data_IF_745039588205
#
_entry.id   IF_745039588205
#
_cell.length_a   1.000
_cell.length_b   1.000
_cell.length_c   1.000
_cell.angle_alpha   90.00
_cell.angle_beta   90.00
_cell.angle_gamma   90.00
#
_symmetry.space_group_name_H-M   'P 1'
#
loop_
_entity.id
_entity.type
_entity.pdbx_description
1 polymer ?
#
# COMPACT_ATOMS: atom_id res chain seq x y z
N UNK A 1 -5.05 13.39 9.53
CA UNK A 1 -6.12 13.85 8.07
C UNK A 1 -6.53 12.13 8.14
N UNK A 2 -7.81 11.87 7.23
CA UNK A 2 -8.12 10.55 6.97
C UNK A 2 -7.28 9.91 6.07
N UNK A 3 -6.61 10.37 5.46
CA UNK A 3 -5.76 9.61 4.21
C UNK A 3 -4.76 9.23 4.90
N UNK A 4 -4.23 8.09 4.94
CA UNK A 4 -3.10 7.32 5.08
C UNK A 4 -2.38 6.78 3.69
N UNK A 5 -1.42 7.54 3.17
CA UNK A 5 -0.33 7.28 2.14
C UNK A 5 0.91 6.41 2.65
N UNK A 6 0.94 5.16 2.05
CA UNK A 6 2.18 4.35 2.21
C UNK A 6 2.78 4.34 0.70
N UNK A 7 3.85 5.01 1.09
CA UNK A 7 5.13 5.39 0.48
C UNK A 7 5.49 3.85 -0.30
N UNK A 8 6.12 3.62 -1.49
CA UNK A 8 6.60 2.51 -2.34
C UNK A 8 8.02 3.00 -2.81
N UNK A 9 8.15 4.79 -3.33
CA UNK A 9 8.99 5.05 -4.58
C UNK A 9 9.15 4.88 -5.03
N UNK A 10 8.70 3.44 -5.83
CA UNK A 10 8.91 3.07 -7.30
C UNK A 10 7.68 2.66 -8.19
N UNK A 11 7.23 3.24 -9.31
CA UNK A 11 6.12 3.21 -9.67
C UNK A 11 6.13 1.29 -10.52
N UNK A 12 6.72 0.62 -10.64
CA UNK A 12 6.43 -0.66 -10.75
C UNK A 12 6.03 -1.20 -9.55
N UNK A 13 6.92 -1.37 -9.11
CA UNK A 13 6.66 -1.76 -7.22
C UNK A 13 4.87 -1.34 -6.98
N UNK A 14 5.18 -0.02 -6.85
CA UNK A 14 3.48 0.10 -6.84
C UNK A 14 2.48 -0.31 -7.37
N UNK A 15 2.73 -0.58 -8.68
CA UNK A 15 1.61 -0.88 -9.10
C UNK A 15 1.10 -2.34 -9.11
N UNK A 16 2.54 -2.88 -8.75
CA UNK A 16 2.45 -4.47 -8.79
C UNK A 16 1.78 -4.93 -7.49
N UNK A 17 2.18 -4.24 -6.44
CA UNK A 17 1.67 -4.62 -4.93
C UNK A 17 0.10 -4.18 -5.09
N UNK A 18 -0.17 -3.25 -5.56
CA UNK A 18 -1.74 -2.93 -6.00
C UNK A 18 -2.69 -3.94 -6.47
N UNK A 19 -2.11 -4.65 -7.94
CA UNK A 19 -2.44 -5.78 -8.48
C UNK A 19 -2.56 -7.13 -7.72
N UNK A 20 -1.88 -7.31 -7.18
CA UNK A 20 -1.62 -8.26 -6.23
C UNK A 20 -2.34 -8.36 -4.53
N UNK A 21 -2.51 -7.12 -4.40
CA UNK A 21 -3.74 -6.94 -3.26
C UNK A 21 -5.17 -7.23 -3.81
N UNK A 22 -5.06 -6.62 -4.87
CA UNK A 22 -6.39 -6.77 -5.25
C UNK A 22 -6.68 -8.16 -6.23
N UNK A 23 -5.80 -9.13 -6.59
CA UNK A 23 -5.79 -10.47 -7.39
C UNK A 23 -6.14 -11.60 -5.92
N UNK A 24 -5.02 -11.60 -5.25
CA UNK A 24 -4.61 -12.69 -4.40
C UNK A 24 -5.72 -12.37 -3.15
N UNK A 25 -6.01 -11.10 -2.47
CA UNK A 25 -6.44 -10.32 -1.12
C UNK A 25 -7.52 -10.06 -1.40
N UNK A 26 -8.00 -9.81 -2.32
CA UNK A 26 -9.89 -8.79 -2.67
C UNK A 26 -9.41 -7.93 -2.55
N UNK A 27 -8.37 -6.91 -2.35
CA UNK A 27 -8.27 -5.10 -1.35
C UNK A 27 -7.75 -4.54 -2.85
N UNK A 28 -8.68 -3.76 -2.89
CA UNK A 28 -8.74 -2.82 -3.97
C UNK A 28 -7.93 -1.72 -3.55
N UNK A 29 -6.55 -1.21 -3.72
CA UNK A 29 -6.29 0.31 -3.47
C UNK A 29 -5.62 0.56 -4.88
N UNK A 30 -5.70 2.23 -4.87
CA UNK A 30 -5.64 3.01 -6.34
C UNK A 30 -3.81 3.09 -5.94
N UNK A 31 -2.66 2.69 -6.75
CA UNK A 31 -1.70 3.30 -6.82
C UNK A 31 -1.60 4.48 -7.09
N UNK A 32 -0.63 5.55 -6.47
CA UNK A 32 -0.76 6.70 -7.30
C UNK A 32 0.73 6.92 -7.69
N UNK A 33 1.09 7.51 -8.77
CA UNK A 33 2.36 7.77 -9.79
C UNK A 33 2.41 8.38 -10.40
N UNK A 34 3.38 9.26 -11.25
CA UNK A 34 3.52 10.33 -12.13
C UNK A 34 2.74 10.43 -13.09
N UNK A 35 1.92 11.40 -13.49
CA UNK A 35 2.31 12.94 -12.94
C UNK A 35 1.78 13.13 -11.65
N UNK A 36 0.78 12.56 -10.99
CA UNK A 36 0.17 12.95 -9.54
C UNK A 36 0.71 13.07 -8.28
N UNK A 37 1.84 12.56 -8.59
CA UNK A 37 3.07 12.74 -7.57
C UNK A 37 4.42 12.59 -7.91
N UNK A 38 5.28 13.35 -7.53
CA UNK A 38 6.81 13.59 -7.95
C UNK A 38 7.29 12.01 -8.07
N UNK A 39 8.40 11.75 -9.18
CA UNK A 39 8.72 10.73 -9.46
C UNK A 39 9.89 10.27 -8.02
N UNK A 40 9.34 8.80 -7.52
CA UNK A 40 10.40 8.83 -6.42
C UNK A 40 9.69 8.53 -5.29
N UNK A 41 8.19 9.42 -5.16
CA UNK A 41 7.52 9.03 -3.93
C UNK A 41 6.09 8.76 -4.66
N UNK A 42 6.21 7.71 -5.35
CA UNK A 42 5.15 7.05 -5.14
C UNK A 42 4.36 5.90 -4.54
N UNK A 43 3.29 5.83 -3.99
CA UNK A 43 2.69 5.38 -3.04
C UNK A 43 1.27 4.33 -3.38
N UNK A 44 0.98 4.18 -2.22
CA UNK A 44 -0.42 4.09 -2.05
C UNK A 44 -1.41 4.47 -1.16
N UNK A 45 -2.82 4.73 -1.27
CA UNK A 45 -3.71 6.05 -0.65
C UNK A 45 -4.82 4.89 -0.16
N UNK A 46 -4.70 4.66 0.94
CA UNK A 46 -5.80 4.51 1.94
C UNK A 46 -6.78 5.52 2.03
N UNK A 47 -8.04 5.30 2.08
CA UNK A 47 -8.97 6.03 2.66
C UNK A 47 -9.51 5.51 3.63
N UNK A 48 -9.65 4.70 5.18
CA UNK A 48 -10.54 3.82 5.70
C UNK A 48 -11.75 4.68 5.95
N UNK A 49 -12.97 4.02 5.77
CA UNK A 49 -14.17 4.58 6.81
C UNK A 49 -14.61 3.69 7.39
N UNK A 50 -15.80 4.57 8.67
CA UNK A 50 -16.06 4.10 9.59
C UNK A 50 -16.98 2.39 9.38
N UNK A 51 -16.84 2.16 8.45
CA UNK A 51 -17.29 0.69 7.66
C UNK A 51 -16.31 -0.62 7.88
N UNK A 52 -15.13 0.09 7.30
CA UNK A 52 -13.89 -1.01 7.96
C UNK A 52 -13.74 -1.73 8.56
N UNK A 53 -13.93 -2.77 9.36
CA UNK A 53 -13.45 -3.24 10.66
C UNK A 53 -12.17 -3.50 10.88
N UNK A 54 -11.60 -3.99 12.48
CA UNK A 54 -10.44 -3.79 12.79
C UNK A 54 -10.09 -5.08 12.32
N UNK A 55 -10.51 -6.11 12.04
CA UNK A 55 -10.17 -7.22 11.26
C UNK A 55 -9.98 -7.16 9.95
N UNK A 56 -10.74 -6.08 9.20
CA UNK A 56 -10.37 -5.96 8.12
C UNK A 56 -9.18 -5.35 7.80
N UNK A 57 -8.74 -4.33 8.87
CA UNK A 57 -7.71 -3.61 8.89
C UNK A 57 -6.41 -5.02 8.93
N UNK A 58 -6.49 -5.56 9.93
CA UNK A 58 -5.47 -6.54 10.20
C UNK A 58 -5.08 -7.30 8.91
N UNK A 59 -5.94 -7.92 8.30
CA UNK A 59 -5.81 -8.84 7.20
C UNK A 59 -5.30 -8.00 5.68
N UNK A 60 -5.57 -6.67 5.88
CA UNK A 60 -4.59 -6.00 5.15
C UNK A 60 -3.38 -5.93 5.28
N UNK A 61 -3.10 -5.17 6.32
CA UNK A 61 -1.65 -5.15 7.23
C UNK A 61 -0.56 -6.48 7.15
N UNK A 62 -1.50 -7.68 7.32
CA UNK A 62 -0.82 -8.79 6.98
C UNK A 62 -0.58 -8.89 5.83
N UNK A 63 -1.44 -9.49 4.49
CA UNK A 63 -1.10 -8.84 3.20
C UNK A 63 -0.15 -7.89 2.69
N UNK A 64 -0.15 -6.56 3.12
CA UNK A 64 0.78 -5.62 2.96
C UNK A 64 2.04 -5.98 3.28
N UNK A 65 2.34 -6.73 4.42
CA UNK A 65 3.29 -7.42 5.46
C UNK A 65 4.56 -8.52 4.31
N UNK A 66 3.71 -9.49 3.79
CA UNK A 66 3.79 -10.14 2.95
C UNK A 66 4.38 -9.80 1.66
N UNK A 67 3.81 -9.29 0.74
CA UNK A 67 3.90 -8.57 -0.27
C UNK A 67 5.16 -7.62 -0.11
N UNK A 68 5.62 -6.93 0.78
CA UNK A 68 6.61 -5.99 0.73
C UNK A 68 7.64 -7.06 1.05
N UNK A 69 7.62 -7.85 1.72
CA UNK A 69 8.74 -8.78 1.58
C UNK A 69 8.82 -9.52 0.22
N UNK A 70 8.08 -10.03 -0.22
CA UNK A 70 7.68 -10.47 -1.94
C UNK A 70 8.63 -9.91 -2.71
N UNK A 71 7.88 -8.25 -2.86
CA UNK A 71 8.40 -7.45 -3.72
C UNK A 71 9.97 -6.96 -3.61
N UNK A 72 10.54 -7.25 -2.13
CA UNK A 72 12.03 -6.57 -1.55
C UNK A 72 11.94 -4.92 -1.79
N UNK A 73 10.97 -4.59 -0.97
CA UNK A 73 10.53 -3.56 -0.93
C UNK A 73 11.38 -2.58 0.09
N UNK A 74 12.19 -1.33 0.36
CA UNK A 74 12.71 -1.16 1.58
C UNK A 74 11.36 -0.65 2.62
N UNK A 75 11.29 -1.63 4.06
CA UNK A 75 10.82 -0.70 4.57
C UNK A 75 11.69 0.44 5.61
N UNK A 76 10.83 1.20 5.86
CA UNK A 76 11.31 2.35 6.66
C UNK A 76 11.44 2.23 8.06
N UNK A 77 12.84 2.19 8.85
CA UNK A 77 13.25 1.61 10.23
C UNK A 77 11.76 2.08 11.19
N UNK A 78 11.24 1.30 11.90
CA UNK A 78 10.66 1.13 12.79
C UNK A 78 10.76 2.82 14.18
N UNK A 79 9.87 3.61 14.41
CA UNK A 79 10.25 4.89 14.86
C UNK A 79 10.08 4.40 16.19
N UNK A 80 11.03 4.18 16.59
CA UNK A 80 11.13 3.65 18.20
C UNK A 80 10.06 4.75 19.11
#
# INVERSE_FOLDING_TARGET
>A
SHIVPVFVGDPVHTKMISDMLLEDHGVYVQPINYPTVPKGTERLRFTPSPNHTDAMMDDLVKAMDRLWTHCNVARLPAVA
#
